data_IF_596988405431
#
_entry.id   IF_596988405431
#
_cell.length_a   1.000
_cell.length_b   1.000
_cell.length_c   1.000
_cell.angle_alpha   90.00
_cell.angle_beta   90.00
_cell.angle_gamma   90.00
#
_symmetry.space_group_name_H-M   'P 1'
#
loop_
_entity.id
_entity.type
_entity.pdbx_description
1 polymer ?
#
# COMPACT_ATOMS: atom_id res chain seq x y z
N UNK A 1 -52.54 9.21 19.02
CA UNK A 1 -52.49 7.55 18.77
C UNK A 1 -50.54 7.61 17.57
N UNK A 2 -50.01 7.34 18.85
CA UNK A 2 -48.19 7.89 18.76
C UNK A 2 -47.73 6.04 18.71
N UNK A 3 -47.97 6.10 17.12
CA UNK A 3 -47.04 4.24 17.27
C UNK A 3 -46.32 4.73 15.66
N UNK A 4 -45.37 4.85 15.26
CA UNK A 4 -44.52 5.18 14.67
C UNK A 4 -43.02 4.69 15.01
N UNK A 5 -42.76 3.21 15.79
CA UNK A 5 -41.85 3.00 16.14
C UNK A 5 -40.89 2.41 14.88
N UNK A 6 -40.11 3.36 14.41
CA UNK A 6 -38.77 2.45 13.38
C UNK A 6 -39.12 0.65 13.99
N UNK A 7 -39.63 -0.04 12.78
CA UNK A 7 -39.43 -1.52 12.33
C UNK A 7 -38.58 -1.98 12.07
N UNK A 8 -37.51 -2.23 13.04
CA UNK A 8 -36.52 -3.06 11.68
C UNK A 8 -37.27 -4.11 10.77
N UNK A 9 -36.87 -4.09 9.53
CA UNK A 9 -37.25 -5.24 8.78
C UNK A 9 -36.69 -6.53 8.92
N UNK A 10 -37.72 -7.22 9.11
CA UNK A 10 -37.87 -8.84 9.95
C UNK A 10 -37.42 -9.28 8.75
N UNK A 11 -37.35 -9.23 7.88
CA UNK A 11 -36.58 -10.39 6.46
C UNK A 11 -35.77 -9.15 5.75
N UNK A 12 -34.54 -10.23 4.46
CA UNK A 12 -33.45 -9.38 3.87
C UNK A 12 -34.64 -9.26 2.83
N UNK A 13 -34.42 -8.05 2.12
CA UNK A 13 -34.42 -7.74 0.79
C UNK A 13 -34.41 -8.79 -0.44
N UNK A 14 -35.55 -9.21 -0.87
CA UNK A 14 -34.94 -10.31 -2.23
C UNK A 14 -34.20 -9.75 -3.16
N UNK A 15 -33.13 -9.63 -3.13
CA UNK A 15 -32.41 -9.13 -3.72
C UNK A 15 -30.93 -10.42 -4.23
N UNK A 16 -31.21 -10.68 -5.37
CA UNK A 16 -30.38 -11.52 -5.99
C UNK A 16 -28.84 -10.92 -7.04
N UNK A 17 -27.91 -10.85 -6.27
CA UNK A 17 -26.44 -10.79 -6.10
C UNK A 17 -26.00 -11.13 -8.01
N UNK A 18 -26.62 -11.82 -8.43
CA UNK A 18 -26.30 -12.20 -9.57
C UNK A 18 -26.79 -11.72 -10.92
N UNK A 19 -27.94 -11.17 -10.33
CA UNK A 19 -28.59 -10.05 -11.08
C UNK A 19 -28.80 -8.39 -11.50
N UNK A 20 -27.31 -8.49 -10.88
CA UNK A 20 -27.39 -6.82 -10.73
C UNK A 20 -26.12 -7.08 -11.95
N UNK A 21 -26.20 -5.78 -12.94
CA UNK A 21 -25.27 -5.95 -14.00
C UNK A 21 -24.43 -4.94 -13.70
N UNK A 22 -23.13 -5.68 -14.20
CA UNK A 22 -21.29 -4.81 -14.20
C UNK A 22 -21.14 -4.67 -15.35
N UNK A 23 -20.94 -3.70 -15.82
CA UNK A 23 -20.21 -3.03 -16.80
C UNK A 23 -19.18 -1.91 -16.61
N UNK A 24 -18.04 -2.06 -17.46
CA UNK A 24 -16.19 -1.81 -17.31
C UNK A 24 -16.25 -0.55 -16.89
N UNK A 25 -15.24 0.46 -16.21
CA UNK A 25 -15.21 1.47 -15.70
C UNK A 25 -13.95 2.53 -16.25
N UNK A 26 -13.72 2.04 -17.54
CA UNK A 26 -13.22 3.01 -18.74
C UNK A 26 -13.91 3.58 -19.96
N UNK A 27 -15.38 4.02 -19.90
CA UNK A 27 -15.81 4.42 -20.64
C UNK A 27 -16.61 5.44 -19.87
N UNK A 28 -15.93 7.01 -19.70
CA UNK A 28 -16.37 8.56 -20.33
C UNK A 28 -17.28 8.75 -18.65
N UNK A 29 -17.00 10.19 -18.12
CA UNK A 29 -17.32 11.06 -17.11
C UNK A 29 -19.21 11.93 -18.39
N UNK A 30 -19.82 11.12 -18.99
CA UNK A 30 -20.25 11.58 -19.98
C UNK A 30 -22.13 10.95 -19.49
N UNK A 31 -23.20 11.59 -18.94
CA UNK A 31 -24.33 10.92 -19.15
C UNK A 31 -24.65 9.62 -18.46
N UNK A 32 -24.60 9.90 -16.66
CA UNK A 32 -25.38 8.98 -15.97
C UNK A 32 -26.60 8.33 -16.13
N UNK A 33 -27.55 8.50 -17.23
CA UNK A 33 -28.64 8.05 -17.60
C UNK A 33 -29.70 7.33 -18.00
N UNK A 34 -29.05 6.06 -18.59
CA UNK A 34 -29.49 4.79 -18.88
C UNK A 34 -29.82 3.22 -18.27
N UNK A 35 -28.67 3.44 -17.10
CA UNK A 35 -28.30 1.97 -16.40
C UNK A 35 -27.90 2.50 -15.10
N UNK A 36 -28.63 1.50 -14.05
CA UNK A 36 -28.15 2.34 -12.70
C UNK A 36 -27.23 1.24 -11.78
N UNK A 37 -25.97 1.14 -12.28
CA UNK A 37 -25.19 0.29 -11.18
C UNK A 37 -23.53 1.63 -11.52
N UNK A 38 -23.76 2.41 -10.16
CA UNK A 38 -22.75 3.15 -9.72
C UNK A 38 -21.30 2.58 -9.50
N UNK A 39 -20.14 1.75 -10.64
CA UNK A 39 -19.74 0.84 -10.23
C UNK A 39 -18.30 1.80 -10.53
N UNK A 40 -17.45 1.73 -8.93
CA UNK A 40 -16.68 2.70 -8.43
C UNK A 40 -15.66 1.92 -7.53
N UNK A 41 -14.38 1.43 -7.07
CA UNK A 41 -13.97 1.49 -6.09
C UNK A 41 -13.89 2.72 -4.78
N UNK A 42 -14.85 1.91 -3.76
CA UNK A 42 -14.53 2.83 -2.76
C UNK A 42 -13.25 1.82 -1.75
N UNK A 43 -12.40 2.94 -1.12
CA UNK A 43 -11.53 2.77 -0.61
C UNK A 43 -11.92 3.04 1.39
N UNK A 44 -11.58 2.79 1.99
CA UNK A 44 -11.26 3.14 3.18
C UNK A 44 -10.98 4.57 3.56
N UNK A 45 -12.31 5.43 4.40
CA UNK A 45 -12.03 6.77 4.36
C UNK A 45 -12.99 7.87 3.24
N UNK A 46 -13.10 6.59 2.43
CA UNK A 46 -13.93 7.40 1.04
C UNK A 46 -15.57 7.28 1.99
N UNK A 47 -16.31 8.87 0.79
CA UNK A 47 -17.87 8.86 1.28
C UNK A 47 -18.24 9.31 0.06
N UNK A 48 -19.29 9.01 -0.36
CA UNK A 48 -20.29 9.29 -1.44
C UNK A 48 -21.85 9.32 -1.26
N UNK A 49 -22.31 10.22 -2.09
CA UNK A 49 -23.90 10.30 -1.63
C UNK A 49 -24.53 9.86 -2.72
N UNK A 50 -25.64 9.35 -2.89
CA UNK A 50 -26.86 8.57 -3.31
C UNK A 50 -28.10 9.22 -3.09
N UNK A 51 -29.07 8.27 -4.49
CA UNK A 51 -30.71 8.78 -4.24
C UNK A 51 -31.58 7.26 -4.89
N UNK A 52 -31.94 6.63 -3.56
CA UNK A 52 -33.14 5.60 -4.29
C UNK A 52 -34.44 5.78 -4.53
N UNK A 53 -34.80 5.11 -4.96
CA UNK A 53 -36.54 5.62 -6.05
C UNK A 53 -37.37 4.53 -6.50
N UNK A 54 -38.50 4.34 -6.30
CA UNK A 54 -39.28 3.12 -6.87
C UNK A 54 -39.31 2.79 -8.25
N UNK A 55 -38.12 3.50 -9.06
CA UNK A 55 -37.63 3.77 -10.61
C UNK A 55 -36.52 2.90 -10.26
N UNK A 56 -35.88 3.47 -9.14
CA UNK A 56 -34.15 2.80 -9.12
C UNK A 56 -34.35 2.14 -7.66
N UNK A 57 -34.20 1.41 -7.33
CA UNK A 57 -34.80 1.12 -6.29
C UNK A 57 -33.56 0.96 -5.20
N UNK A 58 -32.21 0.41 -5.83
CA UNK A 58 -30.72 -0.03 -4.96
C UNK A 58 -29.47 0.65 -6.02
N UNK A 59 -28.50 1.01 -5.01
CA UNK A 59 -27.17 1.38 -5.62
C UNK A 59 -26.44 0.12 -4.91
N UNK A 60 -25.38 -0.35 -6.07
CA UNK A 60 -24.67 -1.28 -5.60
C UNK A 60 -23.13 -0.64 -5.40
N UNK A 61 -21.77 -1.46 -4.64
CA UNK A 61 -20.82 -0.80 -4.74
C UNK A 61 -19.68 -1.73 -4.11
N UNK A 62 -18.63 -2.40 -5.19
CA UNK A 62 -17.57 -3.67 -5.18
C UNK A 62 -16.48 -2.52 -4.07
N UNK A 63 -15.70 -3.28 -3.38
CA UNK A 63 -14.62 -3.41 -2.60
C UNK A 63 -13.75 -4.23 -2.19
N UNK A 64 -12.48 -3.87 -2.42
CA UNK A 64 -11.54 -5.31 -1.09
C UNK A 64 -11.36 -4.40 -0.08
N UNK A 65 -11.38 -5.71 0.89
CA UNK A 65 -11.09 -5.24 2.09
C UNK A 65 -9.69 -5.90 2.51
N UNK A 66 -8.61 -5.96 2.95
CA UNK A 66 -7.26 -5.88 2.97
C UNK A 66 -6.76 -5.93 4.82
N UNK A 67 -8.05 -5.00 5.39
CA UNK A 67 -7.76 -5.13 7.04
C UNK A 67 -8.38 -6.25 8.09
N UNK A 68 -7.94 -6.20 9.11
CA UNK A 68 -8.22 -7.17 10.10
C UNK A 68 -9.91 -7.06 10.21
N UNK A 69 -10.21 -8.72 10.81
CA UNK A 69 -11.98 -8.64 11.09
C UNK A 69 -12.27 -7.82 12.09
N UNK A 70 -13.58 -7.18 11.44
CA UNK A 70 -14.35 -6.67 12.45
C UNK A 70 -13.75 -5.27 12.65
N UNK A 71 -13.26 -4.80 11.65
CA UNK A 71 -12.65 -3.30 12.23
C UNK A 71 -13.12 -2.40 11.12
N UNK A 72 -13.98 -3.13 10.07
CA UNK A 72 -14.78 -2.54 8.74
C UNK A 72 -16.14 -1.63 9.27
N UNK A 73 -16.41 -0.77 9.60
CA UNK A 73 -17.63 -0.38 9.25
C UNK A 73 -18.12 0.36 8.03
N UNK A 74 -19.67 0.11 7.49
CA UNK A 74 -20.07 1.37 6.86
C UNK A 74 -21.17 1.79 7.14
N UNK A 75 -21.09 2.90 6.67
CA UNK A 75 -22.43 3.77 7.61
C UNK A 75 -23.89 4.51 6.40
N UNK A 76 -24.75 3.96 6.35
CA UNK A 76 -25.32 4.39 5.44
C UNK A 76 -26.54 5.51 6.25
N UNK A 77 -26.15 6.59 5.71
CA UNK A 77 -27.12 7.63 6.40
C UNK A 77 -28.27 8.74 5.42
N UNK A 78 -29.08 7.92 5.89
CA UNK A 78 -30.80 8.93 5.59
C UNK A 78 -30.93 10.41 5.69
N UNK A 79 -30.23 11.07 4.31
CA UNK A 79 -30.93 12.68 4.79
C UNK A 79 -32.45 12.78 4.51
N UNK A 80 -32.91 11.86 4.18
CA UNK A 80 -34.34 12.74 3.69
C UNK A 80 -35.32 12.14 4.98
N UNK A 81 -34.64 11.16 5.72
CA UNK A 81 -35.56 10.46 6.92
C UNK A 81 -36.43 9.38 6.51
N UNK A 82 -35.84 8.79 5.75
CA UNK A 82 -36.58 7.53 5.19
C UNK A 82 -35.49 6.21 5.18
N UNK A 83 -36.50 4.94 5.51
CA UNK A 83 -35.38 3.85 6.17
C UNK A 83 -34.57 3.24 4.86
N UNK A 84 -33.13 3.22 5.63
CA UNK A 84 -32.12 2.19 4.03
C UNK A 84 -32.50 1.20 4.62
N UNK A 85 -32.16 0.14 4.08
CA UNK A 85 -30.96 -0.97 4.36
C UNK A 85 -29.82 -1.05 3.53
N UNK A 86 -28.77 -1.57 4.56
CA UNK A 86 -27.50 -2.12 3.46
C UNK A 86 -27.40 -3.79 3.62
N UNK A 87 -27.07 -3.98 2.71
CA UNK A 87 -27.17 -5.46 2.79
C UNK A 87 -25.48 -5.69 1.56
N UNK A 88 -24.49 -6.48 2.19
CA UNK A 88 -23.33 -6.78 2.14
C UNK A 88 -22.87 -8.53 1.57
N UNK A 89 -22.44 -8.56 0.13
CA UNK A 89 -22.15 -9.73 -0.01
C UNK A 89 -20.48 -9.95 -0.24
N UNK A 90 -20.05 -10.90 -0.01
CA UNK A 90 -18.86 -11.11 0.00
C UNK A 90 -18.56 -12.11 -0.80
N UNK A 91 -17.45 -11.85 -1.68
CA UNK A 91 -17.04 -12.98 -3.03
C UNK A 91 -16.42 -14.39 -2.16
N UNK A 92 -17.01 -15.18 -2.59
CA UNK A 92 -16.35 -16.67 -2.72
C UNK A 92 -16.53 -16.91 -3.91
N UNK A 93 -15.35 -17.43 -4.38
CA UNK A 93 -14.40 -17.97 -5.91
C UNK A 93 -15.35 -16.98 -7.16
N UNK A 94 -15.57 -17.76 -7.63
CA UNK A 94 -17.19 -16.63 -8.84
C UNK A 94 -18.27 -16.24 -8.51
N UNK A 95 -18.68 -16.63 -7.20
CA UNK A 95 -20.27 -16.27 -6.22
C UNK A 95 -20.00 -15.20 -5.32
N UNK A 96 -21.11 -14.62 -5.41
CA UNK A 96 -21.18 -13.49 -4.33
C UNK A 96 -22.23 -14.65 -3.31
N UNK A 97 -22.10 -14.34 -2.12
CA UNK A 97 -22.73 -15.33 -1.19
C UNK A 97 -22.89 -14.19 -0.08
N UNK A 98 -24.57 -14.10 0.38
CA UNK A 98 -24.30 -13.35 1.80
C UNK A 98 -23.45 -12.67 2.64
N UNK A 99 -22.88 -11.89 2.80
CA UNK A 99 -22.23 -11.76 4.32
C UNK A 99 -23.04 -11.36 5.55
N UNK A 100 -23.70 -10.34 5.27
CA UNK A 100 -24.75 -9.41 6.38
C UNK A 100 -25.79 -8.56 5.92
N UNK A 101 -26.52 -7.93 6.66
CA UNK A 101 -27.37 -6.99 6.24
C UNK A 101 -27.81 -6.35 7.22
N UNK A 102 -28.15 -5.33 7.40
CA UNK A 102 -28.74 -4.31 8.48
C UNK A 102 -29.54 -3.38 7.59
N UNK A 103 -30.66 -2.64 8.36
CA UNK A 103 -31.24 -1.96 8.11
C UNK A 103 -31.32 -0.49 8.99
N UNK A 104 -31.69 -1.02 10.84
CA UNK A 104 -30.78 0.12 11.50
C UNK A 104 -29.33 0.14 12.23
N UNK A 105 -28.66 1.10 12.87
CA UNK A 105 -27.58 1.28 13.53
C UNK A 105 -27.79 1.14 15.26
N UNK A 106 -28.94 0.53 15.58
CA UNK A 106 -29.49 0.34 16.90
C UNK A 106 -29.42 1.99 17.91
N UNK A 107 -29.30 2.81 17.01
CA UNK A 107 -28.82 3.82 17.95
C UNK A 107 -30.41 4.60 17.60
N UNK A 108 -31.61 4.31 17.43
CA UNK A 108 -32.65 4.50 17.22
C UNK A 108 -33.06 5.30 15.77
N UNK A 109 -31.67 5.71 15.01
CA UNK A 109 -32.20 6.57 13.58
C UNK A 109 -32.80 5.76 12.48
N UNK A 110 -32.68 6.44 11.82
CA UNK A 110 -33.51 5.52 10.40
C UNK A 110 -32.14 5.18 8.85
N UNK A 111 -30.91 4.96 9.93
CA UNK A 111 -29.72 4.62 9.44
C UNK A 111 -29.38 3.33 9.94
N UNK A 112 -28.43 2.86 8.53
CA UNK A 112 -28.25 1.72 8.31
C UNK A 112 -26.83 1.04 8.36
N UNK A 113 -25.91 0.40 9.26
CA UNK A 113 -24.77 -0.13 9.88
C UNK A 113 -24.35 -1.44 9.40
N UNK A 114 -23.27 -1.26 9.12
CA UNK A 114 -22.40 -2.87 8.95
C UNK A 114 -21.10 -3.02 9.42
N UNK A 115 -20.99 -3.79 10.22
CA UNK A 115 -19.40 -4.23 10.88
C UNK A 115 -19.21 -5.30 9.74
N UNK A 116 -18.12 -5.71 8.87
CA UNK A 116 -18.11 -6.63 8.41
C UNK A 116 -17.03 -7.57 8.94
N UNK A 117 -16.98 -8.98 8.99
CA UNK A 117 -16.00 -9.82 9.88
C UNK A 117 -14.42 -10.18 9.43
N UNK A 118 -14.33 -10.36 7.89
CA UNK A 118 -12.84 -10.48 7.69
C UNK A 118 -12.83 -9.80 6.42
N UNK A 119 -11.65 -9.56 6.24
CA UNK A 119 -10.73 -9.06 5.04
C UNK A 119 -11.40 -10.10 3.94
N UNK A 120 -11.29 -9.83 2.61
CA UNK A 120 -12.21 -10.32 1.48
C UNK A 120 -12.40 -8.76 0.12
N UNK A 121 -13.26 -9.08 -0.97
CA UNK A 121 -13.70 -8.73 -1.48
C UNK A 121 -15.61 -8.56 -1.44
N UNK A 122 -15.88 -7.55 -1.61
CA UNK A 122 -17.35 -7.14 -0.69
C UNK A 122 -18.26 -6.79 -1.89
N UNK A 123 -19.91 -6.60 -2.46
CA UNK A 123 -20.47 -5.72 -2.78
C UNK A 123 -21.59 -5.52 -2.00
N UNK A 124 -21.23 -3.75 -1.73
CA UNK A 124 -23.01 -3.60 -1.04
C UNK A 124 -23.76 -2.93 -1.63
N UNK A 125 -25.00 -3.60 -1.15
CA UNK A 125 -26.09 -2.75 -1.89
C UNK A 125 -26.63 -1.66 -0.87
N UNK A 126 -27.32 -0.29 -0.94
CA UNK A 126 -27.84 0.44 -0.40
C UNK A 126 -29.53 0.51 -0.89
N UNK A 127 -30.46 -0.29 -0.29
CA UNK A 127 -31.74 -0.14 -1.00
C UNK A 127 -32.30 0.62 0.54
N UNK A 128 -34.15 1.06 -0.09
CA UNK A 128 -34.51 1.06 0.62
C UNK A 128 -36.29 -0.25 1.09
N UNK A 129 -36.37 -0.07 2.02
CA UNK A 129 -37.49 -1.18 2.39
C UNK A 129 -38.48 -0.39 3.48
N UNK A 130 -39.82 -0.35 3.07
CA UNK A 130 -40.80 0.18 3.69
C UNK A 130 -41.85 -1.28 3.82
N UNK A 131 -41.20 -1.67 5.28
CA UNK A 131 -42.43 -2.70 5.51
C UNK A 131 -43.81 -3.05 5.81
N UNK A 132 -44.48 -1.34 6.01
CA UNK A 132 -46.17 -1.15 5.51
C UNK A 132 -46.31 -1.12 4.24
N UNK A 133 -45.48 -0.56 3.31
CA UNK A 133 -45.98 -0.27 2.15
C UNK A 133 -45.57 -1.68 1.25
N UNK A 134 -44.86 -2.39 1.54
CA UNK A 134 -44.50 -3.43 0.52
C UNK A 134 -43.95 -3.11 -0.88
N UNK A 135 -43.10 -1.94 -0.59
CA UNK A 135 -42.51 -1.24 -1.84
C UNK A 135 -41.23 -0.47 -1.74
N UNK A 136 -40.44 -0.11 -2.49
CA UNK A 136 -39.28 1.06 -2.43
C UNK A 136 -39.50 2.19 -2.14
N UNK A 137 -39.02 3.07 -1.42
CA UNK A 137 -39.31 4.57 -1.28
C UNK A 137 -37.81 5.31 -1.76
N UNK A 138 -38.31 6.38 -2.29
CA UNK A 138 -37.37 7.70 -2.48
C UNK A 138 -36.16 7.93 -1.07
N UNK A 139 -35.38 7.61 -1.35
CA UNK A 139 -34.61 8.11 -0.40
C UNK A 139 -33.12 8.81 -0.49
N UNK A 140 -32.65 9.98 -0.31
CA UNK A 140 -31.15 10.50 -0.28
C UNK A 140 -30.56 9.87 0.78
N UNK A 141 -29.25 9.12 0.62
CA UNK A 141 -28.50 8.90 2.07
C UNK A 141 -26.61 9.36 1.33
N UNK A 142 -26.42 9.33 2.23
CA UNK A 142 -24.51 9.68 2.30
C UNK A 142 -23.84 8.44 2.64
N UNK A 143 -23.09 7.63 2.14
CA UNK A 143 -22.52 6.26 2.40
C UNK A 143 -21.10 6.37 2.71
N UNK A 144 -20.35 6.45 4.19
CA UNK A 144 -19.23 6.26 4.24
C UNK A 144 -18.55 4.78 4.60
N UNK A 145 -17.57 4.40 4.33
CA UNK A 145 -16.59 3.67 4.91
C UNK A 145 -15.57 3.98 5.95
N UNK A 146 -15.57 3.59 7.12
CA UNK A 146 -15.02 3.79 7.86
C UNK A 146 -14.26 2.73 8.97
N UNK A 147 -13.55 3.43 9.74
CA UNK A 147 -13.04 1.75 11.19
C UNK A 147 -13.65 2.04 12.12
N UNK A 148 -14.18 1.08 12.35
CA UNK A 148 -14.77 0.73 14.38
C UNK A 148 -13.56 1.35 15.24
N UNK A 149 -13.59 2.43 15.61
CA UNK A 149 -12.86 3.01 16.73
C UNK A 149 -11.13 2.85 16.33
N UNK A 150 -10.86 3.04 15.04
CA UNK A 150 -9.50 3.52 14.58
C UNK A 150 -8.87 2.08 14.51
N UNK A 151 -9.51 1.23 14.21
CA UNK A 151 -9.29 -0.64 14.12
C UNK A 151 -8.33 -0.89 12.49
N UNK A 152 -8.49 0.03 11.75
CA UNK A 152 -7.96 -0.03 10.37
C UNK A 152 -6.48 0.95 10.64
N UNK A 153 -6.11 1.19 11.50
CA UNK A 153 -4.71 1.21 11.80
C UNK A 153 -4.31 0.01 11.35
N UNK A 154 -3.12 -0.33 10.47
CA UNK A 154 -2.46 -1.32 10.45
C UNK A 154 -1.35 -1.69 11.26
N UNK A 155 -1.51 -2.80 11.36
CA UNK A 155 -0.88 -3.48 12.57
C UNK A 155 0.53 -3.06 12.90
N UNK A 156 0.77 -2.63 14.12
CA UNK A 156 2.03 -2.34 14.03
C UNK A 156 3.60 -3.88 14.13
N UNK A 157 3.73 -3.96 13.53
CA UNK A 157 5.06 -5.23 13.36
C UNK A 157 6.69 -4.36 13.60
N UNK A 158 7.28 -5.29 13.72
CA UNK A 158 9.03 -5.00 14.49
C UNK A 158 8.87 -4.72 15.93
N UNK A 159 9.61 -3.73 15.84
CA UNK A 159 10.01 -3.20 17.84
C UNK A 159 10.51 -4.11 18.75
N UNK A 160 10.86 -3.91 19.86
CA UNK A 160 11.70 -4.81 20.62
C UNK A 160 10.96 -6.12 20.68
N UNK A 161 9.67 -6.05 21.16
CA UNK A 161 9.08 -7.60 21.05
C UNK A 161 8.97 -8.42 19.86
N UNK A 162 9.12 -7.71 18.72
CA UNK A 162 9.38 -8.39 17.62
C UNK A 162 8.06 -8.70 16.95
N UNK A 163 6.96 -7.92 16.78
CA UNK A 163 5.96 -8.15 16.51
C UNK A 163 5.58 -8.42 15.15
N UNK A 164 4.92 -9.56 14.74
CA UNK A 164 4.89 -9.83 13.31
C UNK A 164 3.22 -9.41 12.82
N UNK A 165 3.81 -9.50 11.50
CA UNK A 165 2.25 -9.34 10.21
C UNK A 165 1.71 -11.16 9.94
N UNK A 166 0.69 -10.49 9.74
CA UNK A 166 -0.23 -12.14 9.42
C UNK A 166 -0.14 -12.73 8.46
N UNK A 167 -1.01 -13.71 7.85
CA UNK A 167 -0.41 -14.48 6.61
C UNK A 167 -0.95 -13.63 5.45
N UNK A 168 0.26 -13.13 4.45
CA UNK A 168 -0.18 -12.37 3.22
C UNK A 168 0.16 -10.56 3.49
N UNK A 169 0.44 -10.37 4.72
CA UNK A 169 1.24 -9.01 5.04
C UNK A 169 2.73 -9.21 5.28
N UNK A 170 2.96 -7.91 5.35
CA UNK A 170 4.98 -7.50 5.01
C UNK A 170 5.30 -6.43 6.20
N UNK A 171 6.08 -6.70 6.89
CA UNK A 171 6.23 -5.32 7.88
C UNK A 171 6.44 -4.30 6.64
N UNK A 172 5.94 -3.51 6.68
CA UNK A 172 6.59 -2.12 5.87
C UNK A 172 6.91 -1.12 7.04
N UNK A 173 8.37 -0.27 6.63
CA UNK A 173 9.14 -0.07 7.90
C UNK A 173 9.41 1.94 6.84
N UNK A 174 9.44 2.96 7.34
CA UNK A 174 9.60 3.84 7.05
C UNK A 174 11.65 3.82 6.58
N UNK A 175 11.84 4.17 5.87
CA UNK A 175 13.23 4.50 4.88
C UNK A 175 14.28 4.86 6.08
N UNK A 176 13.90 5.89 7.26
CA UNK A 176 15.18 6.58 8.47
C UNK A 176 14.59 5.41 9.35
N UNK A 177 13.73 4.37 9.35
CA UNK A 177 13.72 3.29 10.84
C UNK A 177 15.01 2.56 10.04
N UNK A 178 15.55 2.44 9.06
CA UNK A 178 16.50 1.45 8.72
C UNK A 178 15.72 -0.34 9.18
N UNK A 179 14.93 -0.94 8.70
CA UNK A 179 14.50 -2.31 8.72
C UNK A 179 14.00 -2.31 9.96
N UNK A 180 14.06 -1.59 10.98
CA UNK A 180 13.56 -1.44 11.93
C UNK A 180 14.73 -1.86 13.45
N UNK A 181 15.92 -1.43 12.97
CA UNK A 181 17.12 -1.29 13.25
C UNK A 181 16.61 -0.68 14.94
N UNK A 182 17.30 0.02 16.02
CA UNK A 182 16.99 -0.08 16.99
C UNK A 182 15.55 -0.08 17.46
N UNK A 183 14.93 -0.94 17.07
CA UNK A 183 13.41 -1.01 17.75
C UNK A 183 12.33 -0.47 17.24
N UNK A 184 12.80 0.25 16.00
CA UNK A 184 11.65 0.72 15.61
C UNK A 184 10.37 -0.03 14.90
N UNK A 185 8.98 0.76 14.60
CA UNK A 185 8.19 -0.18 14.28
C UNK A 185 7.32 0.14 13.45
N UNK A 186 7.66 -0.54 12.62
CA UNK A 186 7.11 -0.81 11.28
C UNK A 186 5.26 -1.11 11.32
N UNK A 187 4.64 -0.61 10.41
CA UNK A 187 3.36 -1.06 9.54
C UNK A 187 3.13 -2.62 9.21
N UNK A 188 1.96 -3.38 9.37
CA UNK A 188 1.72 -4.18 8.68
C UNK A 188 0.91 -3.84 7.54
N UNK A 189 1.59 -4.15 6.72
CA UNK A 189 0.88 -3.93 4.84
C UNK A 189 0.57 -4.89 4.20
N UNK A 190 -0.51 -5.49 3.10
CA UNK A 190 -0.83 -6.09 2.52
C UNK A 190 0.00 -6.23 1.56
N UNK A 191 0.47 -8.06 1.73
CA UNK A 191 1.34 -8.01 0.15
C UNK A 191 0.36 -8.14 -1.23
N UNK A 192 0.82 -7.24 -2.19
CA UNK A 192 0.49 -7.13 -3.19
C UNK A 192 0.27 -8.31 -4.48
N UNK A 193 -0.84 -8.81 -4.91
CA UNK A 193 -0.95 -10.04 -6.02
C UNK A 193 -0.53 -10.00 -7.63
N UNK A 194 -0.17 -8.55 -7.56
CA UNK A 194 -0.28 -8.10 -9.06
C UNK A 194 0.60 -6.45 -8.78
N UNK A 195 2.12 -6.52 -9.54
CA UNK A 195 2.60 -5.23 -9.66
C UNK A 195 3.11 -5.07 -11.33
N UNK A 196 3.32 -3.65 -11.58
CA UNK A 196 3.23 -3.00 -12.96
C UNK A 196 4.93 -4.03 -13.23
N UNK A 197 5.55 -3.58 -14.20
CA UNK A 197 6.66 -4.58 -14.66
C UNK A 197 7.72 -2.82 -14.75
N UNK A 198 7.44 -1.93 -13.97
CA UNK A 198 8.03 -0.40 -14.38
C UNK A 198 9.13 -0.68 -13.45
N UNK A 199 10.34 -0.52 -13.90
CA UNK A 199 11.62 -0.40 -13.12
C UNK A 199 12.11 0.94 -12.77
N UNK A 200 11.69 0.62 -11.24
CA UNK A 200 12.14 2.15 -10.24
C UNK A 200 13.02 0.90 -9.22
N UNK A 201 14.07 0.78 -9.30
CA UNK A 201 14.51 -0.73 -8.74
C UNK A 201 14.42 -0.05 -7.11
N UNK A 202 14.34 -1.16 -6.46
CA UNK A 202 14.87 -0.89 -4.75
C UNK A 202 15.82 -1.48 -3.78
N UNK A 203 16.32 -1.18 -2.55
CA UNK A 203 16.75 -2.22 -1.97
C UNK A 203 15.88 -2.76 -0.60
N UNK A 204 15.87 -4.02 -0.62
CA UNK A 204 15.03 -4.63 0.60
C UNK A 204 15.95 -4.79 1.76
N UNK A 205 14.92 -4.77 3.09
CA UNK A 205 15.83 -5.14 4.61
C UNK A 205 16.35 -6.68 4.12
N UNK A 206 16.62 -7.44 3.17
CA UNK A 206 17.17 -8.67 2.85
C UNK A 206 18.55 -8.15 2.02
N UNK A 207 19.00 -7.48 1.31
CA UNK A 207 19.91 -6.94 0.54
C UNK A 207 19.86 -7.46 -0.69
N UNK A 208 18.96 -7.75 -1.10
CA UNK A 208 18.26 -7.72 -2.61
C UNK A 208 17.66 -7.07 -3.08
N UNK A 209 18.16 -6.46 -4.42
CA UNK A 209 17.63 -5.88 -5.54
C UNK A 209 16.15 -6.06 -5.90
N UNK A 210 15.04 -5.14 -5.92
CA UNK A 210 13.73 -5.56 -6.27
C UNK A 210 13.43 -4.53 -7.75
N UNK A 211 13.29 -5.01 -8.63
CA UNK A 211 12.70 -4.16 -10.22
C UNK A 211 11.69 -2.99 -9.25
N UNK A 212 10.81 -2.92 -8.01
CA UNK A 212 10.44 -1.87 -8.07
C UNK A 212 9.71 -2.26 -6.61
N UNK A 213 9.44 -1.07 -5.54
CA UNK A 213 9.03 -1.11 -4.33
C UNK A 213 7.63 -2.27 -4.56
N UNK A 214 6.84 -2.44 -5.65
CA UNK A 214 5.72 -3.27 -5.39
C UNK A 214 6.57 -4.98 -5.27
N UNK A 215 7.33 -5.31 -5.94
CA UNK A 215 7.63 -6.28 -5.97
C UNK A 215 8.54 -6.60 -5.06
N UNK A 216 8.98 -5.75 -4.15
CA UNK A 216 9.57 -6.39 -2.84
C UNK A 216 8.50 -6.54 -1.55
N UNK A 217 7.25 -5.85 -1.72
CA UNK A 217 6.21 -5.75 -1.15
C UNK A 217 5.60 -7.38 -1.47
N UNK A 218 5.38 -7.48 -2.47
CA UNK A 218 4.99 -8.75 -3.14
C UNK A 218 5.95 -10.23 -2.42
N UNK A 219 7.31 -10.38 -2.44
CA UNK A 219 8.21 -10.92 -1.90
C UNK A 219 7.72 -10.81 -0.39
N UNK A 220 7.36 -10.22 0.30
CA UNK A 220 7.08 -9.93 2.06
C UNK A 220 8.14 -9.02 2.69
N UNK A 221 9.15 -8.40 1.58
CA UNK A 221 10.15 -7.12 2.08
C UNK A 221 9.71 -6.44 2.03
N UNK A 222 10.02 -5.44 3.31
CA UNK A 222 10.09 -3.73 3.50
C UNK A 222 11.51 -3.66 2.60
N UNK A 223 11.38 -1.93 1.95
CA UNK A 223 12.52 -1.42 1.48
C UNK A 223 13.39 -0.78 2.72
N UNK A 224 14.65 -1.09 2.25
CA UNK A 224 15.32 -0.66 3.16
C UNK A 224 16.10 1.00 2.41
N UNK A 225 16.07 0.82 1.29
CA UNK A 225 16.34 2.22 0.70
C UNK A 225 16.03 2.15 -0.92
N UNK A 226 16.13 3.41 -1.67
CA UNK A 226 15.42 3.10 -2.73
C UNK A 226 16.82 3.45 -3.78
N UNK A 227 16.41 2.83 -5.04
CA UNK A 227 17.87 2.25 -5.85
C UNK A 227 18.29 1.15 -5.70
N UNK A 228 19.09 0.27 -6.65
CA UNK A 228 19.54 -1.03 -5.74
C UNK A 228 20.37 -1.28 -4.93
N UNK A 229 20.35 -2.38 -4.60
CA UNK A 229 21.18 -2.33 -3.37
C UNK A 229 23.10 -2.50 -3.35
N UNK A 230 23.30 -1.50 -2.64
CA UNK A 230 24.43 -0.99 -3.13
C UNK A 230 25.49 -2.43 -2.53
N UNK A 231 26.30 -2.82 -3.35
CA UNK A 231 27.38 -3.84 -3.59
C UNK A 231 28.60 -3.20 -2.31
N UNK A 232 28.91 -4.10 -1.62
CA UNK A 232 30.31 -3.84 -0.74
C UNK A 232 31.25 -4.08 -1.20
N UNK A 233 32.43 -4.19 -1.19
CA UNK A 233 34.11 -4.21 -1.41
C UNK A 233 34.85 -3.84 -0.67
N UNK A 234 36.23 -3.88 -0.50
CA UNK A 234 37.38 -4.39 1.05
C UNK A 234 37.35 -4.87 1.72
N UNK A 235 37.13 -4.41 2.72
CA UNK A 235 37.23 -4.84 4.44
C UNK A 235 37.98 -5.94 4.27
N UNK A 236 38.06 -7.32 5.49
CA UNK A 236 38.67 -7.78 5.76
C UNK A 236 39.29 -9.26 4.72
N UNK A 237 37.39 -9.50 4.57
CA UNK A 237 37.50 -10.36 2.98
C UNK A 237 38.52 -9.89 1.88
N UNK A 238 38.32 -8.52 1.61
CA UNK A 238 39.18 -8.24 0.27
C UNK A 238 37.40 -8.04 -1.11
N UNK A 239 36.84 -7.87 -0.78
CA UNK A 239 35.68 -8.30 -1.64
C UNK A 239 35.85 -6.95 -2.73
N UNK A 240 35.60 -7.44 -4.13
CA UNK A 240 36.09 -6.61 -5.13
C UNK A 240 34.55 -6.08 -5.95
N UNK A 241 34.72 -5.03 -6.74
CA UNK A 241 33.81 -4.67 -7.57
C UNK A 241 34.25 -5.59 -8.71
N UNK A 242 32.92 -5.25 -9.68
CA UNK A 242 32.98 -6.10 -11.28
C UNK A 242 33.83 -5.04 -12.18
N UNK A 243 34.31 -5.49 -13.07
CA UNK A 243 35.02 -5.01 -14.42
C UNK A 243 35.07 -3.34 -14.38
N UNK A 244 33.44 -3.01 -14.48
CA UNK A 244 32.64 -2.08 -14.73
C UNK A 244 32.64 -0.95 -13.62
N UNK A 245 32.86 -1.28 -12.21
CA UNK A 245 32.61 -0.73 -11.03
C UNK A 245 34.06 -0.22 -10.55
N UNK A 246 34.35 0.51 -9.38
CA UNK A 246 35.28 0.50 -8.98
C UNK A 246 34.98 0.72 -7.31
N UNK A 247 35.99 0.47 -7.11
CA UNK A 247 35.44 0.78 -4.60
C UNK A 247 35.60 1.92 -4.17
N UNK A 248 34.56 2.83 -4.14
CA UNK A 248 34.70 3.60 -3.49
C UNK A 248 34.64 3.75 -2.13
N UNK A 249 35.77 3.85 -1.51
CA UNK A 249 35.60 4.26 0.00
C UNK A 249 35.08 5.81 0.28
N UNK A 250 34.72 5.77 1.97
CA UNK A 250 34.79 6.90 2.51
C UNK A 250 35.93 7.35 3.21
N UNK A 251 36.07 9.01 2.94
CA UNK A 251 37.20 9.48 3.66
C UNK A 251 37.75 8.95 5.11
N UNK A 252 36.71 8.28 5.74
CA UNK A 252 37.30 7.82 6.87
C UNK A 252 37.76 6.43 6.99
N UNK A 253 37.24 5.73 5.72
CA UNK A 253 37.62 3.82 5.32
C UNK A 253 38.77 4.06 4.44
N UNK A 254 40.35 4.47 4.81
CA UNK A 254 40.94 3.97 4.04
C UNK A 254 41.40 2.90 3.53
N UNK A 255 41.47 2.84 1.87
CA UNK A 255 41.66 1.99 1.63
C UNK A 255 43.45 1.01 1.45
N UNK A 256 43.83 -0.64 2.14
CA UNK A 256 44.93 -0.78 2.77
C UNK A 256 45.39 -0.51 4.27
N UNK A 257 43.93 0.45 4.84
CA UNK A 257 44.40 0.72 6.28
C UNK A 257 43.08 -0.21 6.85
N UNK A 258 42.91 -1.24 7.96
CA UNK A 258 42.19 -1.52 8.81
C UNK A 258 40.74 -1.85 8.22
N UNK A 259 40.04 -2.81 7.53
CA UNK A 259 39.24 -3.34 7.40
C UNK A 259 38.36 -2.25 6.73
N UNK A 260 38.42 -1.34 6.14
CA UNK A 260 38.01 -0.61 5.32
C UNK A 260 37.14 -0.83 4.41
N UNK A 261 36.18 -0.70 4.58
CA UNK A 261 34.80 -1.51 3.57
C UNK A 261 34.43 0.05 2.64
N UNK A 262 34.08 -0.17 1.32
CA UNK A 262 33.42 0.52 0.55
C UNK A 262 31.99 0.12 -0.09
N UNK A 263 32.06 0.83 -0.95
CA UNK A 263 30.40 0.69 -1.88
C UNK A 263 31.11 0.70 -3.30
N UNK A 264 30.85 -0.39 -4.26
CA UNK A 264 31.07 -0.47 -5.51
C UNK A 264 30.13 0.55 -6.40
N UNK A 265 31.16 1.51 -7.03
CA UNK A 265 30.20 2.42 -7.87
C UNK A 265 30.77 2.25 -9.62
N UNK A 266 29.86 2.81 -10.46
CA UNK A 266 30.27 2.96 -11.44
C UNK A 266 31.05 3.67 -12.13
N UNK A 267 32.05 3.25 -13.18
CA UNK A 267 33.25 3.74 -13.63
C UNK A 267 32.56 5.11 -14.51
N UNK A 268 32.93 6.49 -14.05
CA UNK A 268 32.62 7.19 -14.96
C UNK A 268 33.36 6.94 -16.27
N UNK A 269 32.32 7.03 -17.42
CA UNK A 269 33.14 7.33 -19.14
C UNK A 269 33.58 8.77 -18.88
N UNK A 270 33.61 9.53 -19.03
CA UNK A 270 34.49 10.76 -18.59
C UNK A 270 34.68 11.23 -17.59
N UNK A 271 35.42 12.42 -17.76
CA UNK A 271 35.93 13.35 -16.84
C UNK A 271 36.30 14.54 -17.32
N UNK A 272 35.88 15.45 -16.25
CA UNK A 272 36.45 16.96 -16.44
C UNK A 272 37.79 17.27 -16.63
N UNK A 273 38.71 17.83 -16.95
CA UNK A 273 40.19 18.33 -17.11
C UNK A 273 40.35 19.23 -15.93
N UNK A 274 39.89 19.04 -14.66
CA UNK A 274 40.19 19.80 -13.69
C UNK A 274 41.22 19.41 -12.47
N UNK A 275 42.45 19.76 -12.56
CA UNK A 275 43.45 19.37 -11.91
C UNK A 275 43.72 19.57 -9.92
N UNK A 276 43.02 18.15 -9.99
CA UNK A 276 42.73 18.10 -8.04
C UNK A 276 43.07 16.86 -7.85
N UNK A 277 44.92 16.80 -7.67
CA UNK A 277 45.24 15.43 -7.89
C UNK A 277 44.70 14.67 -6.58
N UNK A 278 45.02 13.24 -6.26
CA UNK A 278 44.55 11.79 -5.29
C UNK A 278 45.69 11.00 -5.63
N UNK A 279 45.79 10.61 -4.31
CA UNK A 279 46.68 9.16 -4.27
C UNK A 279 45.64 8.14 -4.73
N UNK A 280 46.15 7.39 -5.45
CA UNK A 280 45.05 5.98 -5.77
C UNK A 280 45.67 4.90 -4.52
N UNK A 281 44.73 4.06 -4.33
CA UNK A 281 44.46 2.79 -3.46
C UNK A 281 45.83 1.73 -4.32
N UNK A 282 45.91 1.75 -5.59
CA UNK A 282 47.35 1.38 -6.32
C UNK A 282 48.24 2.12 -5.84
N UNK A 283 48.61 3.47 -4.91
CA UNK A 283 49.89 4.08 -5.00
C UNK A 283 50.72 4.73 -6.28
N UNK A 284 49.39 5.16 -7.18
CA UNK A 284 49.82 5.88 -8.13
C UNK A 284 48.79 7.09 -8.04
N UNK A 285 49.47 8.11 -8.55
CA UNK A 285 49.07 9.70 -8.58
C UNK A 285 48.26 9.96 -9.77
N UNK A 286 46.80 10.42 -9.56
CA UNK A 286 45.83 10.76 -10.68
C UNK A 286 45.60 12.31 -11.00
N UNK A 287 45.59 12.41 -11.49
CA UNK A 287 45.05 14.02 -12.38
C UNK A 287 43.68 14.79 -11.15
N UNK A 288 43.35 13.91 -10.74
CA UNK A 288 41.55 13.57 -10.07
C UNK A 288 40.69 13.08 -9.54
N UNK A 289 40.33 12.66 -8.95
CA UNK A 289 39.30 11.32 -8.40
C UNK A 289 38.62 10.67 -9.71
N UNK A 290 38.02 11.35 -10.33
CA UNK A 290 37.03 10.91 -11.99
C UNK A 290 38.49 10.02 -12.17
N UNK A 291 39.31 10.59 -13.03
CA UNK A 291 40.61 9.65 -13.89
C UNK A 291 40.86 8.60 -12.80
N UNK A 292 40.99 8.50 -10.98
CA UNK A 292 41.36 7.33 -10.67
C UNK A 292 40.36 6.02 -10.63
N UNK A 293 38.82 6.73 -10.79
CA UNK A 293 37.75 6.27 -10.31
C UNK A 293 37.60 5.62 -12.20
N UNK A 294 37.83 6.41 -12.71
CA UNK A 294 37.50 5.81 -14.51
C UNK A 294 38.50 4.43 -14.76
N UNK A 295 39.48 5.01 -14.03
CA UNK A 295 40.65 3.57 -14.15
C UNK A 295 40.13 2.20 -13.23
N UNK A 296 39.67 2.61 -12.20
CA UNK A 296 38.61 1.22 -11.52
C UNK A 296 39.65 1.66 -10.12
N UNK A 297 40.30 2.81 -9.88
CA UNK A 297 40.73 2.59 -8.87
C UNK A 297 40.44 3.72 -7.29
N UNK A 298 40.09 3.34 -6.08
CA UNK A 298 39.76 4.10 -5.36
C UNK A 298 40.43 5.57 -4.86
N UNK A 299 40.12 6.42 -4.19
CA UNK A 299 40.87 7.29 -3.75
C UNK A 299 41.86 6.96 -2.30
N UNK A 300 42.46 6.91 -2.10
CA UNK A 300 43.31 6.30 -0.80
C UNK A 300 43.70 7.87 0.16
N UNK A 301 43.94 9.16 -0.78
CA UNK A 301 43.66 10.44 0.07
C UNK A 301 44.18 11.40 -1.13
N UNK A 302 43.73 12.75 -0.53
CA UNK A 302 43.58 13.85 -1.34
C UNK A 302 45.27 14.18 -1.17
N UNK A 303 45.87 14.79 -2.23
CA UNK A 303 46.85 15.42 -2.60
C UNK A 303 47.52 14.01 -3.68
N UNK A 304 48.72 14.60 -3.90
CA UNK A 304 49.59 13.30 -5.00
C UNK A 304 50.45 12.49 -3.70
N UNK A 305 50.10 10.84 -4.42
CA UNK A 305 51.42 10.49 -3.69
C UNK A 305 52.54 10.87 -3.07
N UNK A 306 53.11 10.91 -2.35
CA UNK A 306 54.08 11.12 -1.36
C UNK A 306 54.98 9.34 -1.81
N UNK A 307 56.32 9.54 -1.97
CA UNK A 307 56.85 8.63 -1.77
C UNK A 307 57.37 8.46 0.25
N UNK A 308 56.71 7.28 0.30
CA UNK A 308 56.69 7.02 1.87
C UNK A 308 58.66 7.45 2.46
N UNK A 309 59.26 8.05 2.94
CA UNK A 309 60.48 8.07 2.89
C UNK A 309 60.87 6.41 3.91
#
# INVERSE_FOLDING_TARGET
MLASLAACATEKPDIDPTTIDAIDINESKGDSLRFPTLKGMLGVGDSTTGRVSPAKSYHAYDFTYAGAPGNLRLDARSTTGRDLVLVAYARSGPRWVLSTWNDDCGDGTLNSCLTLPTAGRYRFVVTTYDALAGSSTTANYSLSIACASGGCAAQQCGGLQGLQCGAGEYCAYALDAFCGAADDLGTCEPMPEFCTEQYEPVCGCNDQTYGNACMAAAAGVAVSALGECAVQCGGRAGDTCNSAQYCRFDRIAICGHADGQGVCETRPQGCLAQFAPVCGCDNQTYSNECVAAAAGIGTLHDGACTVMP
#
